data_IF_320255977802
#
_entry.id   IF_320255977802
#
_cell.length_a   1.000
_cell.length_b   1.000
_cell.length_c   1.000
_cell.angle_alpha   90.00
_cell.angle_beta   90.00
_cell.angle_gamma   90.00
#
_symmetry.space_group_name_H-M   'P 1'
#
loop_
_entity.id
_entity.type
_entity.pdbx_description
1 polymer ?
#
# COMPACT_ATOMS: atom_id res chain seq x y z
N UNK A 1 -9.28 -18.03 16.99
CA UNK A 1 -9.27 -16.72 16.69
C UNK A 1 -9.47 -16.80 15.44
N UNK A 2 -10.64 -16.18 14.77
CA UNK A 2 -11.17 -15.74 13.60
C UNK A 2 -9.72 -15.51 12.62
N UNK A 3 -9.64 -16.41 12.16
CA UNK A 3 -8.67 -16.42 11.13
C UNK A 3 -8.89 -15.98 9.65
N UNK A 4 -10.17 -14.84 9.58
CA UNK A 4 -10.23 -14.66 8.60
C UNK A 4 -9.61 -13.00 8.26
N UNK A 5 -9.57 -12.43 6.88
CA UNK A 5 -8.59 -12.36 6.58
C UNK A 5 -9.36 -10.92 5.48
N UNK A 6 -9.25 -9.62 5.88
CA UNK A 6 -10.26 -8.47 5.41
C UNK A 6 -8.84 -7.81 4.08
N UNK A 7 -9.47 -8.33 2.87
CA UNK A 7 -8.62 -7.51 1.87
C UNK A 7 -9.23 -6.50 1.37
N UNK A 8 -8.69 -5.28 2.00
CA UNK A 8 -9.02 -3.77 1.24
C UNK A 8 -8.69 -3.17 0.15
N UNK A 9 -9.23 -2.39 -0.88
CA UNK A 9 -8.80 -1.66 -1.67
C UNK A 9 -10.08 -0.79 -1.80
N UNK A 10 -8.51 0.75 -2.40
CA UNK A 10 -10.12 1.73 -2.71
C UNK A 10 -9.72 1.59 -4.75
N UNK A 11 -11.25 1.66 -5.32
CA UNK A 11 -11.46 1.98 -6.86
C UNK A 11 -11.90 3.26 -6.81
N UNK A 12 -10.99 3.97 -7.84
CA UNK A 12 -11.31 5.07 -8.87
C UNK A 12 -12.11 4.67 -10.37
N UNK A 13 -11.56 3.43 -10.48
CA UNK A 13 -11.52 2.67 -11.95
C UNK A 13 -11.80 1.68 -11.96
N UNK A 14 -13.61 0.64 -12.36
CA UNK A 14 -13.15 -0.39 -12.65
C UNK A 14 -12.43 -1.52 -12.88
N UNK A 15 -11.78 -1.25 -13.83
CA UNK A 15 -10.59 -1.80 -14.94
C UNK A 15 -9.05 -1.84 -14.06
N UNK A 16 -9.03 -1.18 -13.25
CA UNK A 16 -7.83 -1.00 -12.48
C UNK A 16 -8.16 -2.54 -11.54
N UNK A 17 -9.36 -2.43 -10.88
CA UNK A 17 -9.54 -3.73 -9.84
C UNK A 17 -9.73 -5.39 -10.94
N UNK A 18 -9.89 -5.45 -11.67
CA UNK A 18 -10.10 -6.33 -12.53
C UNK A 18 -9.13 -8.02 -12.20
N UNK A 19 -7.55 -6.91 -12.60
CA UNK A 19 -6.81 -8.11 -12.01
C UNK A 19 -6.70 -8.82 -10.49
N UNK A 20 -6.78 -7.97 -9.97
CA UNK A 20 -6.85 -7.72 -8.44
C UNK A 20 -7.74 -8.96 -8.03
N UNK A 21 -9.01 -8.90 -8.42
CA UNK A 21 -10.31 -9.57 -8.41
C UNK A 21 -10.14 -10.95 -8.70
N UNK A 22 -9.53 -11.10 -10.18
CA UNK A 22 -8.99 -12.44 -10.70
C UNK A 22 -8.02 -13.50 -9.85
N UNK A 23 -6.99 -12.62 -9.84
CA UNK A 23 -5.52 -13.49 -9.02
C UNK A 23 -6.17 -13.85 -7.27
N UNK A 24 -7.07 -13.02 -6.74
CA UNK A 24 -7.96 -13.53 -5.92
C UNK A 24 -8.80 -14.62 -6.08
N UNK A 25 -9.55 -14.53 -7.14
CA UNK A 25 -10.40 -16.15 -7.58
C UNK A 25 -9.74 -17.12 -7.61
N UNK A 26 -8.77 -16.78 -7.58
CA UNK A 26 -7.47 -18.35 -7.72
C UNK A 26 -6.47 -19.14 -6.73
N UNK A 27 -6.94 -18.35 -5.26
CA UNK A 27 -6.32 -18.11 -3.78
C UNK A 27 -7.01 -20.17 -3.49
N UNK A 28 -5.41 -20.11 -3.15
CA UNK A 28 -5.81 -21.76 -1.95
C UNK A 28 -6.07 -21.73 -0.87
N UNK A 29 -6.14 -20.58 -0.31
CA UNK A 29 -6.88 -20.23 1.11
C UNK A 29 -7.78 -19.23 0.67
N UNK A 30 -9.36 -19.48 0.57
CA UNK A 30 -10.54 -18.58 0.88
C UNK A 30 -10.91 -17.85 1.93
N UNK A 31 -10.46 -18.06 3.44
CA UNK A 31 -10.91 -17.47 4.05
C UNK A 31 -10.62 -16.01 4.88
N UNK A 32 -11.10 -15.31 3.33
CA UNK A 32 -11.08 -13.85 3.67
C UNK A 32 -12.37 -13.00 2.91
N UNK A 33 -12.40 -11.82 2.85
CA UNK A 33 -13.48 -11.58 2.13
C UNK A 33 -12.46 -9.99 1.55
N UNK A 34 -12.83 -9.27 0.46
CA UNK A 34 -12.63 -8.76 -0.20
C UNK A 34 -13.63 -7.10 -0.15
N UNK A 35 -13.09 -6.41 0.24
CA UNK A 35 -13.63 -4.91 0.61
C UNK A 35 -13.36 -4.07 -0.51
N UNK A 36 -14.13 -3.70 -1.62
CA UNK A 36 -14.02 -2.80 -2.31
C UNK A 36 -14.50 -1.69 -2.15
N UNK A 37 -13.84 -0.33 -1.35
CA UNK A 37 -14.22 0.78 -1.63
C UNK A 37 -14.24 1.97 -2.77
N UNK A 38 -15.46 1.71 -3.73
CA UNK A 38 -16.45 2.28 -4.53
C UNK A 38 -16.06 4.16 -4.62
N UNK A 39 -15.06 4.67 -5.07
CA UNK A 39 -15.04 6.02 -5.07
C UNK A 39 -15.29 6.74 -6.41
N UNK A 40 -15.45 6.02 -7.45
CA UNK A 40 -15.72 6.35 -9.04
C UNK A 40 -16.87 7.32 -8.91
N UNK A 41 -18.08 7.16 -8.40
CA UNK A 41 -18.92 8.06 -8.11
C UNK A 41 -20.20 7.40 -9.74
N UNK A 42 -19.81 6.46 -9.42
CA UNK A 42 -20.36 5.36 -11.00
C UNK A 42 -21.37 4.40 -10.46
N UNK A 43 -21.28 3.87 -9.04
CA UNK A 43 -21.96 2.71 -8.10
C UNK A 43 -21.57 1.68 -9.26
N UNK A 44 -20.35 0.98 -9.66
CA UNK A 44 -19.84 0.16 -10.71
C UNK A 44 -19.94 -1.05 -9.99
N UNK A 45 -20.49 -2.19 -10.80
CA UNK A 45 -20.60 -3.67 -10.54
C UNK A 45 -19.53 -4.37 -10.91
N UNK A 46 -19.18 -5.10 -9.63
CA UNK A 46 -18.03 -5.59 -9.73
C UNK A 46 -18.21 -6.71 -9.74
N UNK A 47 -17.53 -7.87 -10.82
CA UNK A 47 -18.13 -9.28 -10.49
C UNK A 47 -17.06 -9.47 -10.03
N UNK A 48 -17.62 -10.62 -9.10
CA UNK A 48 -17.16 -11.75 -7.53
C UNK A 48 -16.03 -12.97 -8.22
N UNK A 49 -16.17 -13.65 -9.11
CA UNK A 49 -16.01 -14.87 -9.74
C UNK A 49 -16.15 -15.48 -8.52
N UNK A 50 -16.60 -16.29 -7.76
CA UNK A 50 -16.70 -16.80 -6.40
C UNK A 50 -16.39 -16.30 -5.61
N UNK A 51 -15.90 -14.94 -5.25
CA UNK A 51 -15.61 -14.36 -4.40
C UNK A 51 -16.79 -14.15 -2.87
N UNK A 52 -15.81 -13.81 -1.60
CA UNK A 52 -16.60 -13.41 -0.90
C UNK A 52 -16.53 -11.60 -0.76
N UNK A 53 -17.03 -11.02 -1.62
CA UNK A 53 -16.61 -9.30 -1.93
C UNK A 53 -17.85 -8.12 -1.45
N UNK A 54 -17.42 -7.35 -0.54
CA UNK A 54 -18.36 -6.18 -0.41
C UNK A 54 -18.15 -5.33 -0.80
N UNK A 55 -18.95 -4.47 -1.73
CA UNK A 55 -18.84 -3.24 -2.09
C UNK A 55 -19.21 -1.91 -1.02
N UNK A 56 -18.51 -0.72 -1.53
CA UNK A 56 -18.89 0.08 -0.14
C UNK A 56 -18.55 1.47 -1.14
N UNK A 57 -19.83 2.45 -1.46
CA UNK A 57 -19.59 3.04 -2.48
C UNK A 57 -19.71 4.17 -1.17
N UNK A 58 -18.60 5.12 -1.62
CA UNK A 58 -18.29 6.31 -1.02
C UNK A 58 -18.01 7.62 -1.80
N UNK A 59 -18.26 8.83 -1.35
CA UNK A 59 -17.35 9.77 -2.12
C UNK A 59 -16.30 9.91 -1.83
N UNK A 60 -15.53 10.39 -2.93
CA UNK A 60 -14.57 10.47 -3.03
C UNK A 60 -13.63 11.37 -2.04
N UNK A 61 -13.21 10.81 -1.15
CA UNK A 61 -12.27 12.23 -0.50
C UNK A 61 -10.57 11.74 0.10
N UNK A 62 -10.01 10.89 -0.61
CA UNK A 62 -8.71 10.47 -0.94
C UNK A 62 -8.68 9.05 -0.60
N UNK A 63 -6.90 8.87 -0.73
CA UNK A 63 -7.51 7.34 -0.41
C UNK A 63 -6.97 6.83 1.18
N UNK A 64 -6.68 7.56 1.87
CA UNK A 64 -7.07 7.51 3.25
C UNK A 64 -8.01 7.25 3.69
N UNK A 65 -9.65 8.27 3.50
CA UNK A 65 -10.55 8.02 3.80
C UNK A 65 -11.39 6.32 3.16
N UNK A 66 -11.03 6.72 2.12
CA UNK A 66 -11.59 4.86 1.53
C UNK A 66 -10.78 3.27 2.48
N UNK A 67 -9.53 3.59 2.44
CA UNK A 67 -8.92 2.39 2.93
C UNK A 67 -9.52 2.33 4.84
N UNK A 68 -10.05 3.56 5.44
CA UNK A 68 -10.51 3.80 6.70
C UNK A 68 -11.77 3.31 6.63
N UNK A 69 -12.60 3.75 5.73
CA UNK A 69 -13.83 3.04 5.68
C UNK A 69 -14.17 1.49 5.19
N UNK A 70 -13.25 0.52 4.18
CA UNK A 70 -13.23 -0.48 4.34
C UNK A 70 -12.67 -0.99 5.67
N UNK A 71 -11.50 -0.25 6.01
CA UNK A 71 -11.30 -1.06 7.65
C UNK A 71 -12.66 -1.18 8.46
N UNK A 72 -13.16 -0.08 8.47
CA UNK A 72 -14.31 -0.06 9.97
C UNK A 72 -15.48 -0.61 9.37
N UNK A 73 -15.51 -1.36 7.97
CA UNK A 73 -16.19 -2.00 7.68
C UNK A 73 -15.96 -3.96 8.07
N UNK A 74 -15.02 -3.82 7.75
CA UNK A 74 -14.42 -5.34 7.98
C UNK A 74 -14.16 -5.17 9.82
N UNK A 75 -14.05 -4.07 10.51
CA UNK A 75 -14.55 -4.65 12.10
C UNK A 75 -15.57 -4.58 12.25
N UNK A 76 -16.41 -4.44 12.05
CA UNK A 76 -17.98 -4.27 12.44
C UNK A 76 -18.30 -5.64 11.62
N UNK A 77 -17.69 -6.49 10.61
CA UNK A 77 -17.66 -8.04 10.33
C UNK A 77 -17.01 -8.65 11.51
N UNK A 78 -16.23 -8.20 12.21
CA UNK A 78 -15.74 -8.86 13.12
C UNK A 78 -14.13 -9.56 13.06
N UNK A 79 -13.63 -9.13 11.88
CA UNK A 79 -12.45 -9.21 11.26
C UNK A 79 -11.75 -8.74 12.07
N UNK A 80 -10.20 -9.00 12.82
CA UNK A 80 -9.23 -8.95 13.03
C UNK A 80 -7.58 -8.67 12.59
N UNK A 81 -7.64 -9.09 11.02
CA UNK A 81 -6.51 -9.37 10.26
C UNK A 81 -6.96 -8.42 9.03
N UNK A 82 -6.01 -7.53 8.71
CA UNK A 82 -6.37 -6.43 7.17
C UNK A 82 -5.19 -6.69 6.53
N UNK A 83 -5.85 -6.33 5.14
CA UNK A 83 -4.60 -6.39 3.82
C UNK A 83 -4.98 -5.54 3.55
N UNK A 84 -4.20 -3.74 3.56
CA UNK A 84 -5.02 -2.84 2.52
C UNK A 84 -3.90 -3.28 1.20
N UNK A 85 -4.56 -3.53 0.21
CA UNK A 85 -3.87 -3.51 -1.19
C UNK A 85 -4.28 -2.29 -2.30
N UNK A 86 -3.44 -2.04 -3.24
CA UNK A 86 -4.01 -0.95 -4.52
C UNK A 86 -4.64 -1.88 -5.34
N UNK A 87 -5.57 -1.36 -5.87
CA UNK A 87 -6.74 -1.79 -6.91
C UNK A 87 -6.20 -2.41 -7.92
N UNK A 88 -4.59 -1.94 -8.79
CA UNK A 88 -3.71 -2.12 -9.86
C UNK A 88 -2.58 -2.86 -9.22
N UNK A 89 -3.62 -4.04 -8.45
CA UNK A 89 -2.52 -5.43 -8.52
C UNK A 89 -2.75 -6.66 -8.47
N UNK A 90 -1.54 -7.49 -8.42
CA UNK A 90 -2.21 -9.26 -8.61
C UNK A 90 -1.87 -9.65 -7.82
N UNK A 91 -2.22 -10.67 -7.31
CA UNK A 91 -1.40 -11.57 -5.87
C UNK A 91 -1.19 -13.27 -6.85
N UNK A 92 0.27 -13.73 -5.70
CA UNK A 92 0.46 -14.91 -6.04
C UNK A 92 -0.63 -16.32 -5.45
N UNK A 93 -0.91 -17.10 -5.59
CA UNK A 93 -1.90 -18.68 -5.77
C UNK A 93 -1.91 -18.80 -3.71
N UNK A 94 -1.30 -18.50 -3.13
CA UNK A 94 -0.89 -18.75 -1.65
C UNK A 94 -0.55 -17.46 -0.73
N UNK A 95 -1.17 -16.57 -1.82
CA UNK A 95 -1.02 -14.80 -1.17
C UNK A 95 -1.54 -14.95 0.29
N UNK A 96 -3.24 -15.42 0.15
CA UNK A 96 -3.69 -14.95 1.44
C UNK A 96 -3.51 -15.96 2.51
N UNK A 97 -2.89 -16.81 2.33
CA UNK A 97 -2.07 -17.91 3.25
C UNK A 97 -1.40 -17.18 3.86
N UNK A 98 -0.01 -16.95 3.05
CA UNK A 98 1.34 -15.75 3.72
C UNK A 98 0.88 -14.81 4.31
N UNK A 99 -0.09 -13.74 3.85
CA UNK A 99 -0.62 -13.01 4.86
C UNK A 99 -0.72 -13.22 6.07
N UNK A 100 -2.25 -13.96 6.34
CA UNK A 100 -2.26 -14.37 7.65
C UNK A 100 -1.34 -15.03 8.65
N UNK A 101 -0.19 -15.84 7.77
CA UNK A 101 1.33 -16.68 8.73
C UNK A 101 1.86 -15.48 8.84
N UNK A 102 2.01 -14.35 8.15
CA UNK A 102 3.21 -13.34 8.41
C UNK A 102 2.22 -12.32 9.84
N UNK A 103 1.03 -12.01 9.41
CA UNK A 103 0.37 -11.25 10.58
C UNK A 103 0.50 -11.88 12.02
N UNK A 104 0.18 -13.37 11.55
CA UNK A 104 0.30 -13.82 13.36
C UNK A 104 1.35 -14.63 13.31
N UNK A 105 2.99 -14.24 13.05
CA UNK A 105 4.28 -14.30 12.81
C UNK A 105 4.61 -12.88 14.04
N UNK A 106 4.15 -11.80 13.11
CA UNK A 106 4.45 -10.42 13.76
C UNK A 106 3.33 -9.89 14.53
N UNK A 107 2.59 -10.06 15.68
CA UNK A 107 1.62 -9.39 16.34
C UNK A 107 1.88 -7.95 16.71
N UNK A 108 0.93 -7.17 16.42
CA UNK A 108 0.91 -5.88 16.80
C UNK A 108 2.10 -5.17 16.14
N UNK A 109 2.41 -5.47 14.55
CA UNK A 109 2.80 -4.76 13.61
C UNK A 109 2.42 -3.95 12.89
N UNK A 110 3.31 -3.26 11.87
CA UNK A 110 3.19 -2.93 10.66
C UNK A 110 3.67 -3.32 9.76
N UNK A 111 3.45 -4.36 8.28
CA UNK A 111 4.17 -5.44 7.89
C UNK A 111 3.94 -5.45 6.29
N UNK A 112 4.89 -5.04 5.62
CA UNK A 112 4.97 -4.60 4.00
C UNK A 112 5.56 -5.87 3.49
N UNK A 113 5.38 -6.41 2.24
CA UNK A 113 5.40 -7.52 1.62
C UNK A 113 6.88 -6.82 0.49
N UNK A 114 6.85 -8.45 -0.43
CA UNK A 114 7.92 -7.93 -1.87
C UNK A 114 7.31 -7.19 -2.76
N UNK A 115 7.72 -6.34 -3.38
CA UNK A 115 6.70 -5.67 -4.50
C UNK A 115 6.97 -6.03 -5.91
N UNK A 116 6.77 -6.50 -6.79
CA UNK A 116 7.40 -6.25 -8.43
C UNK A 116 6.65 -5.71 -9.32
N UNK A 117 6.98 -4.73 -10.18
CA UNK A 117 6.15 -4.11 -11.39
C UNK A 117 6.01 -5.58 -11.80
N UNK A 118 4.36 -5.69 -12.31
CA UNK A 118 3.73 -6.18 -13.40
C UNK A 118 4.90 -6.24 -14.93
N UNK A 119 5.21 -7.39 -14.99
CA UNK A 119 5.46 -7.57 -16.81
C UNK A 119 4.99 -6.46 -17.51
N UNK A 120 5.81 -5.60 -18.47
CA UNK A 120 5.42 -4.40 -19.09
C UNK A 120 5.18 -3.33 -18.53
N UNK A 121 5.37 -3.56 -17.30
CA UNK A 121 4.99 -2.14 -16.24
C UNK A 121 6.31 -1.44 -15.70
N UNK A 122 7.25 -2.16 -16.07
CA UNK A 122 8.86 -1.96 -15.54
C UNK A 122 9.05 -0.05 -15.57
N UNK A 123 9.32 0.77 -15.17
CA UNK A 123 9.76 1.81 -15.20
C UNK A 123 10.43 2.13 -16.58
N UNK A 124 11.72 1.48 -16.86
CA UNK A 124 12.66 1.56 -17.42
C UNK A 124 12.45 0.29 -18.46
N UNK A 125 11.22 0.28 -19.20
CA UNK A 125 11.64 -1.45 -19.85
C UNK A 125 12.46 -1.67 -20.34
N UNK A 126 13.19 -1.12 -21.52
CA UNK A 126 14.45 -1.37 -22.37
C UNK A 126 15.75 -1.33 -21.75
N UNK A 127 15.72 -1.52 -20.01
CA UNK A 127 17.09 -2.25 -19.61
C UNK A 127 16.55 -3.33 -19.26
N UNK A 128 15.38 -3.88 -19.08
CA UNK A 128 15.39 -5.34 -18.21
C UNK A 128 15.28 -6.58 -19.90
N UNK A 129 15.96 -7.43 -19.85
CA UNK A 129 16.00 -9.03 -20.97
C UNK A 129 14.26 -9.55 -20.36
N UNK A 130 14.03 -9.68 -21.44
CA UNK A 130 12.68 -10.16 -21.05
C UNK A 130 12.14 -11.35 -20.97
N UNK A 131 13.10 -12.40 -20.33
CA UNK A 131 13.18 -13.39 -18.63
C UNK A 131 13.15 -12.41 -17.90
N UNK A 132 13.05 -11.43 -17.32
CA UNK A 132 13.48 -10.60 -16.20
C UNK A 132 11.93 -9.80 -15.78
N UNK A 133 11.53 -9.58 -16.81
CA UNK A 133 9.99 -8.93 -16.46
C UNK A 133 9.19 -10.04 -15.68
N UNK A 134 8.58 -8.90 -14.93
CA UNK A 134 7.95 -9.37 -13.59
C UNK A 134 8.70 -9.73 -12.62
N UNK A 135 10.06 -9.77 -12.26
CA UNK A 135 10.67 -10.22 -11.20
C UNK A 135 11.97 -9.20 -11.37
N UNK A 136 11.16 -7.19 -11.46
CA UNK A 136 11.88 -6.34 -11.47
C UNK A 136 10.94 -5.97 -10.20
N UNK A 137 11.72 -5.40 -9.14
CA UNK A 137 11.59 -5.27 -7.81
C UNK A 137 10.98 -3.82 -7.84
N UNK A 138 9.71 -3.49 -7.75
CA UNK A 138 8.84 -1.53 -7.13
C UNK A 138 9.45 -1.37 -5.66
N UNK A 139 8.96 -2.56 -4.80
CA UNK A 139 9.33 -2.55 -3.19
C UNK A 139 9.81 -3.69 -2.80
N UNK A 140 11.15 -3.76 -1.77
CA UNK A 140 11.79 -4.96 -1.07
C UNK A 140 12.19 -4.02 0.56
N UNK A 141 11.29 -3.66 1.10
CA UNK A 141 11.60 -2.40 2.74
C UNK A 141 11.54 -1.22 1.71
N UNK A 142 11.40 -0.36 2.68
CA UNK A 142 11.62 1.00 2.78
C UNK A 142 12.58 2.07 3.55
N UNK A 143 13.09 2.84 3.27
CA UNK A 143 13.96 3.86 3.71
C UNK A 143 12.99 5.40 4.21
N UNK A 144 14.00 6.44 4.73
CA UNK A 144 13.08 7.72 4.60
C UNK A 144 13.97 8.51 4.51
N UNK A 145 14.63 8.90 3.24
CA UNK A 145 15.72 10.18 3.00
C UNK A 145 14.88 11.58 4.02
N UNK A 146 15.31 12.08 5.33
CA UNK A 146 15.73 12.35 6.15
C UNK A 146 15.73 14.15 5.87
N UNK A 147 16.87 14.26 4.83
CA UNK A 147 17.36 15.28 3.98
C UNK A 147 16.50 16.21 3.35
N UNK A 148 15.60 14.86 2.72
CA UNK A 148 14.48 15.66 1.81
C UNK A 148 13.38 15.38 2.21
N UNK A 149 12.62 14.29 3.28
CA UNK A 149 11.89 13.66 4.13
C UNK A 149 10.82 13.34 2.93
N UNK A 150 11.20 12.23 2.02
CA UNK A 150 10.87 11.19 1.08
C UNK A 150 11.05 10.27 1.45
N UNK A 151 10.12 9.50 1.69
CA UNK A 151 9.90 7.53 1.64
C UNK A 151 10.35 7.21 0.49
N UNK A 152 11.00 6.21 0.67
CA UNK A 152 12.24 5.64 -0.35
C UNK A 152 11.80 4.05 -0.45
N UNK A 153 11.87 2.88 -1.91
CA UNK A 153 11.63 2.21 -1.57
C UNK A 153 13.03 1.42 -2.05
N UNK A 154 13.34 0.48 -1.24
CA UNK A 154 15.04 -0.17 -1.25
C UNK A 154 14.77 -1.22 -2.47
N UNK A 155 15.38 -1.58 -3.09
CA UNK A 155 15.39 -2.45 -4.01
C UNK A 155 15.05 -1.96 -5.54
N UNK A 156 13.92 -0.99 -5.70
CA UNK A 156 13.54 -0.44 -6.50
C UNK A 156 14.20 -0.40 -7.87
N UNK A 157 13.45 -0.87 -9.27
CA UNK A 157 14.25 -1.24 -10.48
C UNK A 157 15.89 -1.84 -10.60
N UNK A 158 15.55 -2.77 -9.56
CA UNK A 158 16.81 -3.95 -9.33
C UNK A 158 16.01 -5.25 -9.92
N UNK A 159 16.70 -5.84 -10.52
CA UNK A 159 16.22 -7.07 -10.38
C UNK A 159 16.60 -8.29 -9.73
N UNK A 160 15.38 -8.96 -9.21
CA UNK A 160 15.01 -9.46 -7.97
C UNK A 160 16.34 -11.14 -8.10
N UNK A 161 17.33 -11.32 -7.37
CA UNK A 161 18.17 -12.34 -7.29
C UNK A 161 18.48 -12.45 -5.50
N UNK A 162 17.20 -12.70 -5.26
CA UNK A 162 16.78 -12.90 -3.83
C UNK A 162 17.84 -11.73 -2.42
N UNK A 163 18.09 -10.70 -3.16
CA UNK A 163 19.14 -10.03 -2.32
C UNK A 163 17.88 -9.63 -1.20
N UNK A 164 16.90 -9.55 -1.09
CA UNK A 164 16.34 -9.30 -0.15
C UNK A 164 14.96 -10.42 0.15
N UNK A 165 15.40 -11.26 0.84
CA UNK A 165 14.44 -12.18 0.91
C UNK A 165 14.76 -12.78 2.73
N UNK A 166 15.05 -12.29 3.53
CA UNK A 166 15.08 -12.00 4.50
C UNK A 166 13.89 -11.19 5.30
N UNK A 167 13.18 -11.67 6.45
CA UNK A 167 12.30 -11.02 7.53
C UNK A 167 13.30 -9.89 7.93
N UNK A 168 12.80 -8.72 8.17
CA UNK A 168 13.85 -7.29 8.69
C UNK A 168 12.82 -6.46 8.80
N UNK A 169 13.36 -5.71 10.17
CA UNK A 169 12.92 -3.92 10.81
C UNK A 169 12.91 -3.00 9.07
N UNK A 170 12.58 -2.42 8.60
CA UNK A 170 12.19 -1.41 7.97
C UNK A 170 11.77 -0.21 8.54
N UNK A 171 12.21 1.30 7.71
CA UNK A 171 11.82 2.11 8.21
C UNK A 171 10.27 2.93 7.50
N UNK A 172 9.96 2.47 6.38
CA UNK A 172 8.55 2.70 5.93
C UNK A 172 8.01 1.32 5.52
N UNK A 173 6.40 1.55 5.18
CA UNK A 173 5.75 0.38 4.60
C UNK A 173 5.34 1.31 3.99
N UNK A 174 4.87 0.78 2.33
CA UNK A 174 4.18 1.88 1.10
C UNK A 174 2.55 0.90 2.07
N UNK A 175 1.53 2.08 1.35
CA UNK A 175 0.25 1.70 1.62
C UNK A 175 -0.10 0.79 -0.26
N UNK A 176 0.77 0.30 -0.94
CA UNK A 176 0.22 -0.28 -1.87
C UNK A 176 -0.03 -1.80 -1.51
N UNK A 177 1.29 -2.36 0.03
CA UNK A 177 0.62 -3.08 0.26
C UNK A 177 1.08 -3.58 1.77
N UNK A 178 0.25 -3.09 2.58
CA UNK A 178 0.34 -3.05 4.36
C UNK A 178 -0.55 -3.95 4.98
N UNK A 179 -0.08 -4.84 5.79
CA UNK A 179 -0.67 -6.14 6.31
C UNK A 179 -0.69 -5.33 8.12
N UNK A 180 -1.75 -5.69 9.13
CA UNK A 180 -1.82 -5.03 10.31
C UNK A 180 -2.89 -6.03 10.95
N UNK A 181 -2.80 -6.31 11.96
CA UNK A 181 -4.07 -7.01 13.52
C UNK A 181 -4.67 -5.47 13.64
N UNK A 182 -6.04 -5.93 14.45
CA UNK A 182 -6.85 -4.93 15.37
C UNK A 182 -5.95 -4.24 16.45
N UNK A 183 -5.08 -4.92 16.53
CA UNK A 183 -4.23 -4.10 17.86
C UNK A 183 -3.12 -2.80 17.31
N UNK A 184 -2.95 -2.91 16.47
CA UNK A 184 -2.44 -1.74 15.66
C UNK A 184 -3.08 -0.79 15.28
N UNK A 185 -4.63 -0.72 14.87
CA UNK A 185 -5.42 -0.17 14.49
C UNK A 185 -6.39 -0.18 16.06
N UNK A 186 -6.52 -0.51 17.17
CA UNK A 186 -6.74 -0.39 18.34
C UNK A 186 -5.50 1.04 18.71
N UNK A 187 -4.65 0.63 19.05
CA UNK A 187 -3.13 1.05 19.40
C UNK A 187 -2.86 3.17 18.64
N UNK A 188 -2.82 2.57 17.61
CA UNK A 188 -2.51 3.71 16.40
C UNK A 188 -3.90 4.16 15.51
N UNK A 189 -5.05 4.18 15.94
CA UNK A 189 -6.04 4.18 15.31
C UNK A 189 -5.63 4.25 13.59
N UNK A 190 -6.50 5.52 12.81
CA UNK A 190 -6.79 5.11 11.64
C UNK A 190 -5.78 5.62 10.55
N UNK A 191 -5.55 5.91 9.43
CA UNK A 191 -5.04 6.92 8.60
C UNK A 191 -5.95 7.74 8.24
N UNK A 192 -4.47 8.85 8.77
CA UNK A 192 -4.83 10.51 8.74
C UNK A 192 -5.48 10.98 7.49
N UNK A 193 -6.93 11.36 7.62
CA UNK A 193 -7.67 11.25 5.94
C UNK A 193 -7.13 13.30 5.76
N UNK A 194 -6.51 14.31 6.42
CA UNK A 194 -6.07 15.39 6.07
C UNK A 194 -5.04 14.85 4.68
N UNK A 195 -4.64 13.88 4.11
CA UNK A 195 -3.56 13.31 3.38
C UNK A 195 -4.64 12.72 2.26
N UNK A 196 -4.89 13.70 1.41
CA UNK A 196 -6.27 13.04 0.12
C UNK A 196 -5.23 11.91 -0.61
N UNK A 197 -3.66 11.66 -1.05
CA UNK A 197 -3.37 10.74 -1.62
C UNK A 197 -1.58 11.39 -1.38
N UNK A 198 -1.42 10.36 -0.95
CA UNK A 198 0.33 10.07 -1.04
C UNK A 198 0.65 10.70 0.17
N UNK A 199 1.28 10.29 1.17
CA UNK A 199 2.59 10.55 2.58
C UNK A 199 1.28 9.95 3.47
N UNK A 200 0.36 9.19 3.31
CA UNK A 200 -0.61 9.11 3.95
C UNK A 200 -0.18 7.56 5.05
N UNK A 201 0.89 6.94 3.89
CA UNK A 201 1.55 5.60 4.32
C UNK A 201 2.63 6.10 5.24
N UNK A 202 3.75 6.93 5.11
CA UNK A 202 4.06 7.37 5.58
C UNK A 202 4.18 8.28 7.23
N UNK A 203 2.99 8.96 7.28
CA UNK A 203 2.50 9.32 8.05
C UNK A 203 2.44 8.33 9.30
N UNK A 204 1.40 7.15 8.83
CA UNK A 204 0.89 6.15 9.26
C UNK A 204 2.38 4.79 10.04
N UNK A 205 3.17 4.81 9.54
CA UNK A 205 4.67 4.75 9.53
C UNK A 205 5.11 5.43 11.05
N UNK A 206 5.45 6.57 10.88
CA UNK A 206 5.90 7.82 11.58
C UNK A 206 5.25 7.75 12.78
N UNK A 207 3.79 7.39 13.12
CA UNK A 207 3.12 7.21 13.85
C UNK A 207 2.82 5.96 14.82
N UNK A 208 3.67 4.61 13.85
CA UNK A 208 3.68 3.53 14.65
C UNK A 208 5.11 3.76 15.20
N UNK A 209 6.05 3.96 14.78
CA UNK A 209 7.45 4.39 14.68
C UNK A 209 7.16 4.81 16.82
N UNK A 210 6.66 6.12 16.36
CA UNK A 210 6.42 6.88 18.04
C UNK A 210 5.71 5.85 19.03
N UNK A 211 4.86 5.00 18.88
CA UNK A 211 4.46 3.81 19.65
C UNK A 211 5.12 2.77 19.94
N UNK A 212 6.49 2.52 19.49
CA UNK A 212 6.93 1.42 19.18
C UNK A 212 6.29 0.43 18.95
N UNK A 213 5.82 0.26 17.99
CA UNK A 213 5.22 -0.50 16.77
C UNK A 213 5.88 -0.63 15.84
N UNK A 214 6.26 -2.19 15.74
CA UNK A 214 7.64 -2.10 14.48
C UNK A 214 6.69 -2.61 13.16
N UNK A 215 7.98 -2.00 12.52
CA UNK A 215 7.71 -2.01 11.18
C UNK A 215 8.82 -2.96 10.22
N UNK A 216 7.94 -4.32 9.60
CA UNK A 216 8.42 -5.82 9.09
C UNK A 216 8.35 -5.79 8.04
N UNK A 217 9.78 -5.89 7.29
CA UNK A 217 9.18 -6.14 5.79
C UNK A 217 9.43 -8.25 5.72
N UNK A 218 8.31 -8.66 5.19
CA UNK A 218 8.56 -9.75 4.45
C UNK A 218 8.23 -10.28 3.45
N UNK A 219 9.50 -10.58 2.94
CA UNK A 219 9.51 -10.86 1.31
C UNK A 219 8.62 -12.76 0.91
N UNK A 220 8.13 -13.16 2.05
CA UNK A 220 7.40 -14.07 1.49
C UNK A 220 5.64 -14.14 1.19
N UNK A 221 5.49 -12.67 1.20
CA UNK A 221 4.27 -12.01 0.71
C UNK A 221 4.48 -11.19 -0.39
N UNK A 222 4.07 -11.81 -1.20
CA UNK A 222 4.38 -11.14 -2.87
C UNK A 222 3.20 -10.57 -3.78
N UNK A 223 3.48 -9.55 -4.41
CA UNK A 223 2.48 -9.11 -5.33
C UNK A 223 3.04 -7.85 -6.45
N UNK A 224 2.41 -8.27 -7.61
CA UNK A 224 2.67 -7.64 -8.56
C UNK A 224 1.61 -6.26 -8.75
N UNK A 225 2.37 -5.01 -8.83
CA UNK A 225 1.86 -3.80 -9.14
C UNK A 225 1.94 -3.28 -10.86
N UNK A 226 0.55 -3.04 -10.97
CA UNK A 226 0.75 -2.35 -12.48
C UNK A 226 0.82 -1.17 -12.55
N UNK A 227 1.55 -0.43 -11.80
CA UNK A 227 2.12 0.98 -11.66
C UNK A 227 1.17 1.74 -12.49
N UNK A 228 0.60 2.66 -12.15
CA UNK A 228 0.11 4.20 -12.81
C UNK A 228 -1.47 3.78 -13.85
N UNK A 229 -2.19 2.76 -13.39
CA UNK A 229 -3.44 2.35 -14.52
C UNK A 229 -4.66 3.48 -13.40
N UNK A 230 -4.14 3.68 -11.85
CA UNK A 230 -5.36 4.66 -11.09
C UNK A 230 -4.89 5.98 -10.93
N UNK A 231 -3.80 6.84 -11.70
CA UNK A 231 -3.71 8.07 -11.59
C UNK A 231 -3.01 8.40 -12.59
N UNK A 232 -3.32 8.16 -13.59
CA UNK A 232 -3.06 8.61 -14.98
C UNK A 232 -1.62 8.82 -14.95
N UNK A 233 -0.65 8.09 -13.84
CA UNK A 233 0.76 7.52 -13.59
C UNK A 233 1.80 8.76 -12.73
N UNK A 234 2.98 8.18 -12.61
CA UNK A 234 4.05 9.14 -12.02
C UNK A 234 4.23 10.06 -12.41
N UNK A 235 3.80 11.77 -12.23
CA UNK A 235 4.60 12.83 -12.78
C UNK A 235 3.07 13.40 -13.43
N UNK A 236 1.61 13.54 -13.35
CA UNK A 236 0.58 13.69 -13.58
C UNK A 236 0.30 15.08 -12.50
N UNK A 237 -0.51 15.85 -13.29
CA UNK A 237 -0.59 17.24 -12.73
C UNK A 237 -0.80 17.00 -11.34
N UNK A 238 -2.20 15.77 -11.18
CA UNK A 238 -2.48 15.59 -9.80
C UNK A 238 -1.52 14.80 -8.80
N UNK A 239 -0.37 13.86 -9.40
CA UNK A 239 0.69 13.41 -8.27
C UNK A 239 1.27 14.90 -7.90
N UNK A 240 1.83 15.57 -9.11
CA UNK A 240 2.67 16.54 -8.66
C UNK A 240 2.12 17.44 -7.29
N UNK A 241 0.84 17.95 -7.34
CA UNK A 241 0.14 18.67 -6.85
C UNK A 241 -0.03 17.86 -5.16
N UNK A 242 -0.44 16.73 -4.97
CA UNK A 242 -0.63 16.27 -3.71
C UNK A 242 0.87 15.88 -3.26
N UNK A 243 1.90 15.49 -4.20
CA UNK A 243 3.00 14.99 -3.15
C UNK A 243 4.09 16.36 -3.04
N UNK A 244 3.79 17.50 -3.68
CA UNK A 244 4.40 18.34 -3.32
C UNK A 244 3.67 19.05 -1.90
N UNK A 245 2.39 19.16 -1.99
CA UNK A 245 1.57 19.49 -0.87
C UNK A 245 1.70 18.54 0.37
N UNK A 246 2.18 17.60 0.43
CA UNK A 246 2.02 16.36 1.47
C UNK A 246 3.12 16.24 1.88
N UNK A 247 4.23 16.30 1.15
CA UNK A 247 5.89 16.33 1.25
C UNK A 247 5.76 17.59 2.44
N UNK A 248 5.70 18.68 2.09
CA UNK A 248 5.86 19.66 3.43
C UNK A 248 5.19 19.36 4.84
N UNK A 249 3.53 19.08 4.34
CA UNK A 249 3.05 18.61 5.80
C UNK A 249 3.89 17.36 6.39
N UNK A 250 4.21 16.36 5.74
CA UNK A 250 5.25 15.56 6.58
C UNK A 250 6.24 15.93 6.75
N UNK A 251 6.89 16.73 6.27
CA UNK A 251 8.57 17.51 6.80
C UNK A 251 8.02 18.36 7.46
N UNK A 252 7.25 19.08 7.94
CA UNK A 252 6.96 19.88 8.83
C UNK A 252 6.09 19.24 10.09
N UNK A 253 5.69 17.89 10.26
CA UNK A 253 5.53 16.73 11.31
C UNK A 253 5.97 16.02 11.75
N UNK A 254 7.47 15.93 10.71
CA UNK A 254 8.38 14.73 11.45
C UNK A 254 9.77 15.14 11.40
N UNK A 255 10.01 16.21 10.14
CA UNK A 255 11.83 16.53 9.65
C UNK A 255 12.48 17.07 11.11
N UNK A 256 13.66 16.84 11.06
CA UNK A 256 14.55 17.92 11.41
C UNK A 256 14.40 19.19 11.14
N UNK A 257 14.65 20.38 12.02
CA UNK A 257 14.17 21.62 11.94
C UNK A 257 14.92 22.33 10.17
N UNK A 258 16.31 22.00 10.39
CA UNK A 258 17.03 22.14 8.95
C UNK A 258 16.03 22.06 7.64
N UNK A 259 15.55 20.44 7.58
CA UNK A 259 15.22 19.75 6.28
C UNK A 259 13.91 20.95 6.34
N UNK A 260 13.10 21.21 7.42
CA UNK A 260 11.63 21.66 7.39
C UNK A 260 12.42 23.19 6.73
N UNK A 261 13.03 23.70 7.28
CA UNK A 261 13.33 25.43 6.72
C UNK A 261 13.86 24.73 4.84
N UNK A 262 14.82 24.03 5.18
CA UNK A 262 14.95 23.70 3.29
C UNK A 262 13.62 23.49 2.55
N UNK A 263 12.83 22.35 3.13
CA UNK A 263 11.40 22.33 2.39
C UNK A 263 10.73 23.45 2.67
N UNK A 264 10.49 24.38 3.10
CA UNK A 264 9.31 25.46 2.94
C UNK A 264 10.28 26.58 2.09
N UNK A 265 11.68 26.40 1.87
CA UNK A 265 11.98 27.28 0.99
C UNK A 265 11.98 27.09 -0.59
N UNK A 266 12.14 25.83 -0.83
CA UNK A 266 11.97 25.02 -1.89
C UNK A 266 10.29 25.08 -1.93
N UNK A 267 9.35 24.73 -1.00
CA UNK A 267 8.00 25.60 -2.10
C UNK A 267 7.53 26.42 -2.33
N UNK A 268 8.20 27.27 -1.77
CA UNK A 268 7.59 29.01 -1.43
C UNK A 268 8.92 29.44 -2.78
N UNK A 269 9.91 29.32 -2.81
CA UNK A 269 10.92 30.11 -3.90
C UNK A 269 11.29 29.25 -5.08
N UNK A 270 10.85 27.39 -4.86
CA UNK A 270 10.90 27.38 -6.18
C UNK A 270 10.30 27.67 -7.58
N UNK A 271 11.10 28.74 -8.23
CA UNK A 271 10.64 29.29 -9.73
C UNK A 271 10.76 27.69 -10.74
#
# INVERSE_FOLDING_TARGET
MNDKLAIITVSFNKKAVTQLIESLAHQNHKNFTLYIVDTSGNNDTFHPLNLNVKVLNRINKGYAYGINEGIKEAMTDGVNAFCIINDDTYVEKDFTQKANASIKSHPSSLIGGKIYYAPEHEYHKDRYAKKDQGNVLWYAGGTVDWSHSQPGHRGVDEVDLKQFDKVEETEFITGCLMLLDKSVINSLGFLDESYFLYYEDADYCERAKKLNIKLIYDPSVKIWHLVSQSTDGSGSKLHQKYQKKNLVKFALKYAPLRTKLHVLKNYFFAV
#
